data_IF_316252211766
#
_entry.id   IF_316252211766
#
_cell.length_a   1.000
_cell.length_b   1.000
_cell.length_c   1.000
_cell.angle_alpha   90.00
_cell.angle_beta   90.00
_cell.angle_gamma   90.00
#
_symmetry.space_group_name_H-M   'P 1'
#
loop_
_entity.id
_entity.type
_entity.pdbx_description
1 polymer ?
#
# COMPACT_ATOMS: atom_id res chain seq x y z
N UNK A 1 -20.95 -17.12 -32.80
CA UNK A 1 -20.44 -15.84 -33.08
C UNK A 1 -20.05 -15.79 -31.95
N UNK A 2 -18.57 -16.43 -31.58
CA UNK A 2 -17.95 -16.05 -30.68
C UNK A 2 -17.28 -14.93 -30.15
N UNK A 3 -17.04 -13.77 -29.76
CA UNK A 3 -16.28 -13.14 -29.37
C UNK A 3 -15.22 -13.05 -29.51
N UNK A 4 -14.09 -12.58 -30.34
CA UNK A 4 -12.64 -12.54 -30.60
C UNK A 4 -12.50 -11.84 -29.50
N UNK A 5 -11.63 -12.41 -28.54
CA UNK A 5 -10.68 -11.50 -27.41
C UNK A 5 -9.90 -10.76 -28.11
N UNK A 6 -10.36 -9.35 -27.71
CA UNK A 6 -9.23 -8.32 -28.36
C UNK A 6 -7.76 -8.59 -27.39
N UNK A 7 -6.79 -8.42 -27.90
CA UNK A 7 -5.66 -8.48 -27.56
C UNK A 7 -5.24 -6.91 -26.67
N UNK A 8 -5.47 -7.42 -25.55
CA UNK A 8 -4.84 -6.37 -24.56
C UNK A 8 -3.69 -5.37 -24.89
N UNK A 9 -3.99 -4.23 -25.35
CA UNK A 9 -2.66 -3.43 -25.82
C UNK A 9 -1.70 -3.43 -24.83
N UNK A 10 -0.67 -3.64 -24.70
CA UNK A 10 0.45 -3.18 -23.85
C UNK A 10 1.18 -2.15 -24.22
N UNK A 11 -0.03 -0.77 -23.39
CA UNK A 11 -0.19 0.34 -23.71
C UNK A 11 2.19 0.74 -23.61
N UNK A 12 2.34 1.29 -24.56
CA UNK A 12 3.93 1.79 -24.19
C UNK A 12 4.82 2.48 -23.76
N UNK A 13 3.99 3.11 -22.94
CA UNK A 13 4.33 3.88 -21.50
C UNK A 13 4.54 3.13 -19.92
N UNK A 14 5.27 3.32 -19.81
CA UNK A 14 5.91 3.94 -18.14
C UNK A 14 5.38 3.80 -17.46
N UNK A 15 4.93 2.68 -16.67
CA UNK A 15 3.41 2.95 -15.61
C UNK A 15 3.18 4.19 -14.91
N UNK A 16 1.91 4.90 -14.59
CA UNK A 16 2.01 6.13 -14.02
C UNK A 16 2.24 6.16 -12.88
N UNK A 17 2.71 7.30 -11.60
CA UNK A 17 3.13 6.93 -10.70
C UNK A 17 1.44 6.38 -9.93
N UNK A 18 0.31 6.73 -10.07
CA UNK A 18 -0.88 6.00 -9.28
C UNK A 18 -0.61 4.39 -9.67
N UNK A 19 -0.62 3.96 -10.61
CA UNK A 19 -0.48 2.42 -11.43
C UNK A 19 0.69 2.01 -10.04
N UNK A 20 1.86 2.66 -9.92
CA UNK A 20 2.97 2.12 -9.15
C UNK A 20 2.43 1.92 -7.90
N UNK A 21 1.91 2.53 -7.42
CA UNK A 21 1.34 2.82 -5.99
C UNK A 21 0.11 1.69 -5.90
N UNK A 22 -0.67 1.26 -6.59
CA UNK A 22 -1.70 -0.12 -6.96
C UNK A 22 -0.98 -0.81 -7.33
N UNK A 23 0.32 -1.10 -7.82
CA UNK A 23 0.95 -2.69 -7.94
C UNK A 23 1.50 -2.79 -6.47
N UNK A 24 2.27 -2.08 -5.72
CA UNK A 24 2.35 -2.12 -4.60
C UNK A 24 1.72 -2.32 -3.60
N UNK A 25 0.45 -1.72 -3.71
CA UNK A 25 -0.48 -2.27 -2.70
C UNK A 25 -0.94 -3.50 -2.76
N UNK A 26 -1.09 -4.29 -3.80
CA UNK A 26 -1.59 -5.49 -4.36
C UNK A 26 -0.49 -6.31 -4.05
N UNK A 27 0.83 -6.42 -4.28
CA UNK A 27 2.01 -7.29 -3.52
C UNK A 27 1.49 -7.16 -2.52
N UNK A 28 1.68 -5.71 -1.56
CA UNK A 28 1.40 -6.24 0.07
C UNK A 28 0.17 -6.96 0.17
N UNK A 29 -0.24 -6.68 -0.31
CA UNK A 29 -2.12 -7.71 -0.11
C UNK A 29 -1.89 -8.88 -0.53
N UNK A 30 -1.47 -9.33 -1.19
CA UNK A 30 -0.62 -10.63 -1.51
C UNK A 30 0.02 -11.77 -0.61
N UNK A 31 0.87 -10.54 -0.20
CA UNK A 31 2.13 -11.30 0.74
C UNK A 31 1.47 -11.56 1.98
N UNK A 32 0.23 -11.15 2.50
CA UNK A 32 -0.33 -11.13 3.82
C UNK A 32 -1.54 -12.31 4.16
N UNK A 33 -1.07 -12.89 5.15
CA UNK A 33 -2.23 -13.67 5.37
C UNK A 33 -3.27 -12.87 6.71
N UNK A 34 -4.59 -12.85 6.09
CA UNK A 34 -5.85 -12.23 7.25
C UNK A 34 -5.73 -12.49 8.34
N UNK A 35 -6.21 -11.63 9.42
CA UNK A 35 -6.51 -12.07 11.06
C UNK A 35 -7.91 -11.31 11.50
N UNK A 36 -8.38 -11.93 12.09
CA UNK A 36 -9.47 -11.33 13.00
C UNK A 36 -8.93 -9.67 13.81
N UNK A 37 -9.96 -8.48 13.33
CA UNK A 37 -9.15 -7.44 14.00
C UNK A 37 -8.26 -6.67 13.05
N UNK A 38 -7.90 -7.26 11.77
CA UNK A 38 -7.06 -6.86 10.47
C UNK A 38 -8.47 -5.80 10.23
N UNK A 39 -7.66 -4.76 9.13
CA UNK A 39 -8.33 -3.37 8.51
C UNK A 39 -8.26 -4.40 7.05
N UNK A 40 -9.66 -3.99 6.42
CA UNK A 40 -9.62 -4.06 4.96
C UNK A 40 -10.50 -2.78 4.25
N UNK A 41 -10.55 -2.40 3.65
CA UNK A 41 -11.54 -1.41 2.51
C UNK A 41 -11.35 -2.00 1.52
N UNK A 42 -13.48 -2.49 1.02
CA UNK A 42 -13.97 -2.50 0.18
C UNK A 42 -14.48 -1.49 -0.38
N UNK A 43 -14.20 -1.34 -1.70
CA UNK A 43 -14.97 0.12 -2.21
C UNK A 43 -14.70 0.97 -1.68
N UNK A 44 -13.19 1.24 -1.34
CA UNK A 44 -12.48 2.39 -1.04
C UNK A 44 -13.51 2.59 0.72
N UNK A 45 -14.23 1.88 1.44
CA UNK A 45 -14.76 1.67 2.53
C UNK A 45 -14.09 1.01 3.40
N UNK A 46 -13.75 1.42 4.92
CA UNK A 46 -12.45 0.61 5.76
C UNK A 46 -13.84 -0.03 6.67
N UNK A 47 -13.28 -1.52 7.03
CA UNK A 47 -13.87 -2.38 7.51
C UNK A 47 -13.02 -3.12 8.32
N UNK A 48 -13.54 -3.63 9.10
CA UNK A 48 -12.72 -4.80 10.20
C UNK A 48 -13.10 -6.25 10.18
N UNK A 49 -12.31 -6.74 10.05
CA UNK A 49 -12.53 -8.46 9.49
C UNK A 49 -12.98 -8.76 10.58
N UNK A 50 -14.20 -9.57 10.59
CA UNK A 50 -14.78 -10.65 11.51
C UNK A 50 -14.22 -11.79 11.30
N UNK A 51 -14.32 -13.03 12.48
CA UNK A 51 -14.20 -14.52 13.01
C UNK A 51 -14.40 -15.44 11.18
N UNK A 52 -15.29 -15.03 10.42
CA UNK A 52 -15.69 -15.42 9.21
C UNK A 52 -15.14 -15.24 7.85
N UNK A 53 -14.94 -13.71 8.26
CA UNK A 53 -13.74 -13.34 6.83
C UNK A 53 -12.89 -13.08 6.85
N UNK A 54 -11.82 -13.38 8.08
CA UNK A 54 -10.48 -14.10 8.52
C UNK A 54 -10.80 -15.12 8.13
N UNK A 55 -11.29 -16.24 7.97
CA UNK A 55 -11.15 -17.44 7.85
C UNK A 55 -11.29 -17.92 6.18
N UNK A 56 -12.01 -16.98 5.44
CA UNK A 56 -11.89 -16.54 4.11
C UNK A 56 -11.26 -15.76 3.27
N UNK A 57 -10.48 -15.09 3.76
CA UNK A 57 -10.12 -13.49 3.80
C UNK A 57 -9.12 -14.11 2.67
N UNK A 58 -8.23 -15.07 1.96
CA UNK A 58 -7.55 -15.17 1.02
C UNK A 58 -8.57 -14.97 -0.09
N UNK A 59 -9.50 -15.51 -0.39
CA UNK A 59 -10.70 -15.74 -1.02
C UNK A 59 -11.44 -14.22 -0.85
N UNK A 60 -11.25 -13.13 -0.25
CA UNK A 60 -12.22 -12.20 -0.42
C UNK A 60 -10.99 -11.11 -0.84
N UNK A 61 -9.08 -11.23 -0.67
CA UNK A 61 -8.36 -10.51 -1.03
C UNK A 61 -8.11 -10.95 -3.29
N UNK A 62 -8.54 -11.80 -3.52
CA UNK A 62 -8.90 -12.43 -4.54
C UNK A 62 -9.75 -11.49 -5.29
N UNK A 63 -10.73 -10.76 -4.39
CA UNK A 63 -11.95 -10.00 -5.65
C UNK A 63 -10.86 -8.11 -5.67
N UNK A 64 -10.84 -8.27 -6.49
CA UNK A 64 -9.98 -6.92 -6.95
C UNK A 64 -10.84 -5.45 -6.21
N UNK A 65 -12.35 -6.13 -5.70
CA UNK A 65 -12.47 -4.62 -4.91
C UNK A 65 -12.12 -4.55 -3.48
N UNK A 66 -11.57 -6.12 -2.84
CA UNK A 66 -11.03 -5.87 -1.46
C UNK A 66 -9.73 -5.44 -1.49
N UNK A 67 -9.10 -4.96 -0.45
CA UNK A 67 -7.27 -4.23 -0.39
C UNK A 67 -7.13 -4.45 0.89
N UNK A 68 -6.11 -4.75 1.49
CA UNK A 68 -6.02 -4.97 2.68
C UNK A 68 -5.36 -3.42 3.70
N UNK A 69 -5.95 -3.05 4.40
CA UNK A 69 -5.08 -1.96 5.22
C UNK A 69 -4.07 -2.82 6.42
N UNK A 70 -3.03 -2.40 6.37
CA UNK A 70 -2.14 -3.13 7.34
C UNK A 70 -2.28 -2.72 8.62
N UNK A 71 -2.25 -3.11 9.85
CA UNK A 71 -2.64 -2.47 11.25
C UNK A 71 -1.49 -1.46 11.16
N UNK A 72 -1.66 -0.40 11.87
CA UNK A 72 -0.18 0.34 12.41
C UNK A 72 1.13 -0.37 12.89
N UNK A 73 0.75 -0.86 13.85
CA UNK A 73 2.36 -1.84 14.49
C UNK A 73 2.73 -2.42 12.41
N UNK A 74 2.01 -2.87 11.79
CA UNK A 74 2.61 -3.82 10.84
C UNK A 74 2.86 -2.81 9.87
N UNK A 75 2.36 -1.81 9.57
CA UNK A 75 3.06 -0.54 8.80
C UNK A 75 4.11 -0.14 9.10
N UNK A 76 4.86 -0.20 10.30
CA UNK A 76 5.47 0.83 11.01
C UNK A 76 7.04 -0.72 11.08
N UNK A 77 6.70 -1.83 11.33
CA UNK A 77 7.45 -3.12 10.63
C UNK A 77 8.15 -2.70 9.02
N UNK A 78 7.11 -2.67 8.34
CA UNK A 78 7.40 -2.34 6.67
C UNK A 78 8.03 -1.43 6.38
N UNK A 79 7.55 -0.56 7.21
CA UNK A 79 8.52 1.28 6.87
C UNK A 79 9.97 1.31 7.53
N UNK A 80 9.98 0.38 8.38
CA UNK A 80 11.31 0.48 9.33
C UNK A 80 12.49 -0.85 8.52
N UNK A 81 11.67 -1.89 7.07
CA UNK A 81 12.09 -2.58 6.93
C UNK A 81 12.59 -1.49 5.33
N UNK A 82 12.28 -0.41 5.25
CA UNK A 82 12.88 0.42 4.00
C UNK A 82 13.04 1.78 4.38
N UNK A 83 13.07 2.19 5.39
CA UNK A 83 13.33 3.41 5.96
C UNK A 83 14.12 3.67 7.50
N UNK A 84 15.01 3.61 7.55
CA UNK A 84 15.85 3.77 8.91
C UNK A 84 15.44 4.71 10.02
N UNK A 85 14.83 5.51 9.31
CA UNK A 85 14.39 6.14 10.22
C UNK A 85 12.53 6.83 10.03
N UNK A 86 11.58 6.82 10.83
CA UNK A 86 10.54 6.84 10.48
C UNK A 86 9.89 7.72 12.03
N UNK A 87 9.50 9.05 11.27
CA UNK A 87 8.46 9.85 12.48
C UNK A 87 6.98 9.85 12.28
N UNK A 88 6.59 9.55 13.16
CA UNK A 88 4.71 9.58 13.25
C UNK A 88 4.61 10.77 13.75
N UNK A 89 3.75 12.16 13.49
CA UNK A 89 3.43 13.07 14.08
C UNK A 89 1.75 12.98 14.42
N UNK A 90 1.41 13.48 15.04
CA UNK A 90 0.03 13.50 15.54
C UNK A 90 -0.74 14.69 16.17
N UNK A 91 -1.03 14.93 14.96
CA UNK A 91 -1.86 16.44 15.30
C UNK A 91 -3.44 16.24 15.62
N UNK A 92 -3.69 17.06 15.82
CA UNK A 92 -5.23 17.36 16.38
C UNK A 92 -6.29 17.08 14.83
N UNK A 93 -6.34 15.89 14.60
CA UNK A 93 -7.33 15.53 13.62
C UNK A 93 -6.27 14.83 12.39
N UNK A 94 -5.00 15.34 12.33
CA UNK A 94 -4.06 15.00 11.54
C UNK A 94 -3.34 14.10 11.89
N UNK A 95 -2.59 13.06 10.84
CA UNK A 95 -1.28 12.38 11.27
C UNK A 95 -0.19 12.52 10.03
N UNK A 96 0.86 13.20 10.36
CA UNK A 96 1.87 13.02 9.43
C UNK A 96 3.03 12.14 9.84
N UNK A 97 3.29 11.26 8.79
CA UNK A 97 4.68 10.26 8.62
C UNK A 97 5.40 10.76 7.55
N UNK A 98 6.69 10.97 8.41
CA UNK A 98 7.70 11.27 7.61
C UNK A 98 8.89 10.63 7.39
N UNK A 99 9.72 9.72 6.79
CA UNK A 99 10.11 8.91 6.45
C UNK A 99 12.06 9.45 5.78
N UNK A 100 13.11 8.89 6.07
CA UNK A 100 14.43 9.48 6.38
C UNK A 100 14.90 8.04 5.73
N UNK A 101 16.18 8.51 4.34
CA UNK A 101 16.94 7.62 3.96
C UNK A 101 17.93 7.86 5.42
N UNK A 102 19.14 6.91 5.15
CA UNK A 102 20.58 6.62 5.19
C UNK A 102 21.41 7.99 6.31
N UNK A 103 21.29 8.90 4.59
CA UNK A 103 22.19 10.25 4.74
C UNK A 103 20.85 11.14 5.15
N UNK A 104 20.18 10.54 6.45
CA UNK A 104 19.10 11.52 6.73
C UNK A 104 18.12 12.91 5.71
N UNK A 105 18.20 12.29 4.49
CA UNK A 105 17.69 13.33 3.43
C UNK A 105 15.95 12.60 3.67
N UNK A 106 14.64 13.36 3.68
CA UNK A 106 13.43 12.58 3.55
C UNK A 106 13.35 12.54 2.53
N UNK A 107 12.50 11.11 2.32
CA UNK A 107 12.32 10.16 1.26
C UNK A 107 10.37 9.99 1.45
N UNK A 108 9.87 10.17 2.37
CA UNK A 108 8.48 10.43 2.02
C UNK A 108 8.11 11.37 2.77
N UNK A 109 6.88 12.34 3.05
CA UNK A 109 6.31 13.17 3.55
C UNK A 109 4.74 13.31 3.54
N UNK A 110 4.00 12.72 4.20
CA UNK A 110 2.67 12.39 4.00
C UNK A 110 1.54 12.67 5.46
N UNK A 111 0.77 13.61 4.99
CA UNK A 111 0.01 13.89 6.01
C UNK A 111 -1.90 13.16 5.52
N UNK A 112 -2.65 12.56 6.57
CA UNK A 112 -3.61 11.84 6.46
C UNK A 112 -4.55 11.72 7.52
N UNK A 113 -5.67 11.58 7.53
CA UNK A 113 -6.83 11.19 8.74
C UNK A 113 -6.97 10.29 9.87
N UNK A 114 -5.65 9.68 9.04
CA UNK A 114 -5.42 8.12 10.57
C UNK A 114 -4.13 8.06 10.16
N UNK A 115 -3.11 7.61 11.44
CA UNK A 115 -1.81 7.35 11.10
C UNK A 115 -1.67 6.04 10.58
N UNK A 116 -2.77 4.90 10.13
CA UNK A 116 -2.79 4.02 9.43
C UNK A 116 -2.44 4.45 7.95
N UNK A 117 -3.38 5.77 7.72
CA UNK A 117 -3.45 6.16 6.36
C UNK A 117 -2.07 6.89 6.10
N UNK A 118 -1.28 7.60 6.87
CA UNK A 118 -0.15 7.97 6.67
C UNK A 118 0.99 7.37 6.21
N UNK A 119 1.23 6.38 7.54
CA UNK A 119 2.30 4.96 7.49
C UNK A 119 1.90 4.53 5.94
N UNK A 120 0.54 4.15 5.45
CA UNK A 120 0.46 3.27 4.34
C UNK A 120 0.66 4.08 2.97
N UNK A 121 0.64 5.15 2.96
CA UNK A 121 0.79 6.45 1.87
C UNK A 121 2.16 6.54 1.34
N UNK A 122 2.63 6.92 2.83
CA UNK A 122 4.63 6.68 3.33
C UNK A 122 5.28 5.75 2.64
N UNK A 123 4.91 4.50 2.99
CA UNK A 123 5.27 3.22 2.45
C UNK A 123 5.07 2.64 0.85
N UNK A 124 3.73 3.33 0.65
CA UNK A 124 3.50 3.12 -1.01
C UNK A 124 4.31 4.22 -1.93
N UNK A 125 4.75 5.44 -1.23
CA UNK A 125 5.33 6.39 -2.03
C UNK A 125 6.71 5.94 -2.17
N UNK A 126 7.82 5.35 -1.14
CA UNK A 126 9.13 4.72 -0.90
C UNK A 126 9.11 3.82 -1.91
N UNK A 127 7.81 2.74 -2.34
CA UNK A 127 8.02 1.67 -2.60
C UNK A 127 7.64 2.05 -4.22
N UNK A 128 7.44 3.03 -4.21
CA UNK A 128 7.09 3.18 -5.81
C UNK A 128 8.10 4.12 -6.73
N UNK A 129 9.12 4.53 -5.61
CA UNK A 129 10.52 5.68 -5.76
C UNK A 129 11.42 4.53 -6.68
N UNK A 130 11.59 3.81 -5.55
CA UNK A 130 12.53 2.52 -5.41
C UNK A 130 11.99 1.68 -6.94
N UNK A 131 11.23 1.52 -7.08
CA UNK A 131 10.63 0.82 -8.54
C UNK A 131 10.71 1.69 -9.25
N UNK A 132 11.03 2.96 -10.01
CA UNK A 132 11.15 3.67 -10.38
C UNK A 132 12.51 4.00 -10.62
N UNK A 133 13.23 4.29 -9.58
CA UNK A 133 14.97 4.41 -9.77
C UNK A 133 15.40 2.44 -10.62
N UNK A 134 15.00 1.71 -10.17
CA UNK A 134 15.62 0.14 -10.97
C UNK A 134 15.14 0.41 -12.43
N UNK A 135 13.98 1.09 -12.66
CA UNK A 135 13.20 0.89 -14.44
C UNK A 135 14.05 1.74 -14.64
N UNK A 136 14.91 3.11 -14.28
CA UNK A 136 15.95 3.87 -15.30
C UNK A 136 17.55 2.94 -15.25
N UNK A 137 17.77 2.27 -16.31
CA UNK A 137 19.43 1.95 -16.60
C UNK A 137 19.81 3.06 -16.73
N UNK A 138 21.24 3.32 -15.95
CA UNK A 138 22.40 4.39 -16.43
C UNK A 138 22.27 4.54 -17.96
#
# INVERSE_FOLDING_TARGET
MTPKAEPESAYPFPPSYVQRCRAARRELSAAWTPSVGDWVTQDDVPHLLDEDQAAHGKELVTDRTVCWVPRLDQLLALLNAVSPHTVLDCYQGDFACICFDEVSRRIADVVAETPELACLQAYLFIRAELAAQESQPE
#
